data_IF_990478811085
#
_entry.id   IF_990478811085
#
_cell.length_a   1.000
_cell.length_b   1.000
_cell.length_c   1.000
_cell.angle_alpha   90.00
_cell.angle_beta   90.00
_cell.angle_gamma   90.00
#
_symmetry.space_group_name_H-M   'P 1'
#
loop_
_entity.id
_entity.type
_entity.pdbx_description
1 polymer ?
#
# COMPACT_ATOMS: atom_id res chain seq x y z
N UNK A 1 11.63 24.02 -20.43
CA UNK A 1 11.79 22.47 -18.77
C UNK A 1 11.48 20.94 -19.95
N UNK A 2 11.79 20.09 -19.92
CA UNK A 2 11.38 18.89 -20.06
C UNK A 2 10.01 18.79 -18.54
N UNK A 3 8.68 18.17 -19.34
CA UNK A 3 7.74 17.83 -18.71
C UNK A 3 7.80 17.24 -17.97
N UNK A 4 7.90 17.37 -16.01
CA UNK A 4 7.99 15.65 -15.29
C UNK A 4 7.10 15.60 -15.48
N UNK A 5 7.86 14.07 -15.58
CA UNK A 5 7.55 12.97 -16.33
C UNK A 5 6.01 12.48 -15.09
N UNK A 6 4.91 12.17 -15.74
CA UNK A 6 3.86 12.31 -14.60
C UNK A 6 4.02 10.88 -13.88
N UNK A 7 3.88 10.57 -12.79
CA UNK A 7 4.30 9.53 -11.71
C UNK A 7 2.90 8.66 -12.73
N UNK A 8 2.98 7.36 -12.52
CA UNK A 8 2.48 6.34 -13.21
C UNK A 8 1.22 6.06 -11.67
N UNK A 9 0.44 5.48 -11.99
CA UNK A 9 -0.42 5.43 -10.87
C UNK A 9 -0.39 6.16 -10.22
N UNK A 10 -0.85 7.54 -10.22
CA UNK A 10 -0.51 8.51 -9.22
C UNK A 10 -1.22 8.51 -7.80
N UNK A 11 -2.77 7.72 -8.57
CA UNK A 11 -3.89 7.56 -7.23
C UNK A 11 -3.75 6.92 -5.99
N UNK A 12 -3.85 7.34 -5.23
CA UNK A 12 -4.35 6.58 -3.65
C UNK A 12 -4.69 4.73 -3.73
N UNK A 13 -3.54 3.65 -3.77
CA UNK A 13 -3.92 2.03 -4.28
C UNK A 13 -4.74 1.92 -3.39
N UNK A 14 -5.55 3.05 -2.40
CA UNK A 14 -5.96 2.13 -1.35
C UNK A 14 -7.57 3.30 -1.43
N UNK A 15 -8.80 3.30 -2.23
CA UNK A 15 -9.62 4.18 -1.82
C UNK A 15 -10.34 3.98 -0.98
N UNK A 16 -10.80 2.39 -0.14
CA UNK A 16 -11.01 2.10 0.81
C UNK A 16 -10.67 2.82 2.24
N UNK A 17 -9.42 3.24 2.21
CA UNK A 17 -8.65 3.37 3.49
C UNK A 17 -7.49 4.41 3.11
N UNK A 18 -7.69 5.72 2.74
CA UNK A 18 -7.16 6.68 2.89
C UNK A 18 -6.85 7.31 3.92
N UNK A 19 -5.27 8.14 3.90
CA UNK A 19 -4.45 8.73 4.84
C UNK A 19 -4.15 10.33 4.11
N UNK A 20 -4.40 11.67 5.01
CA UNK A 20 -3.50 11.98 4.17
C UNK A 20 -2.13 12.28 4.05
N UNK A 21 -1.45 11.83 4.61
CA UNK A 21 -0.08 11.94 4.58
C UNK A 21 0.25 10.35 3.14
N UNK A 22 0.58 10.41 2.32
CA UNK A 22 0.54 9.80 0.87
C UNK A 22 1.90 10.71 0.39
N UNK A 23 2.38 9.70 0.11
CA UNK A 23 3.77 9.61 -1.02
C UNK A 23 4.00 8.92 -2.04
N UNK A 24 3.70 9.13 -2.99
CA UNK A 24 3.89 7.60 -4.24
C UNK A 24 5.49 7.79 -4.77
N UNK A 25 5.96 6.53 -4.25
CA UNK A 25 7.60 6.09 -4.85
C UNK A 25 7.45 5.18 -6.43
N UNK A 26 6.45 5.21 -6.74
CA UNK A 26 6.22 5.05 -8.65
C UNK A 26 7.08 5.70 -9.23
N UNK A 27 7.27 4.82 -10.50
CA UNK A 27 7.95 5.67 -11.90
C UNK A 27 9.26 4.97 -11.90
N UNK A 28 10.22 5.86 -12.04
CA UNK A 28 11.92 5.27 -12.36
C UNK A 28 12.81 4.78 -11.76
N UNK A 29 13.10 3.37 -11.59
CA UNK A 29 13.98 2.61 -10.33
C UNK A 29 15.20 2.55 -11.30
N UNK A 30 16.25 1.43 -10.95
CA UNK A 30 17.68 1.54 -11.15
C UNK A 30 17.03 -0.65 -10.93
N UNK A 31 17.04 -1.16 -11.82
CA UNK A 31 16.94 -2.49 -11.82
C UNK A 31 18.24 -3.58 -12.35
N UNK A 32 18.12 -4.67 -11.89
CA UNK A 32 18.95 -5.62 -12.81
C UNK A 32 18.28 -6.90 -12.25
N UNK A 33 18.56 -7.90 -13.20
CA UNK A 33 18.67 -9.44 -12.98
C UNK A 33 19.54 -9.84 -12.32
N UNK A 34 19.53 -11.06 -11.73
CA UNK A 34 20.75 -11.42 -10.73
C UNK A 34 20.33 -13.22 -10.99
N UNK A 35 20.69 -13.60 -11.96
CA UNK A 35 20.70 -14.94 -12.79
C UNK A 35 21.37 -16.01 -11.59
N UNK A 36 22.60 -15.56 -11.39
CA UNK A 36 23.63 -16.05 -10.97
C UNK A 36 23.44 -16.20 -9.40
N UNK A 37 22.85 -14.88 -8.82
CA UNK A 37 22.21 -15.13 -7.65
C UNK A 37 23.75 -14.47 -6.64
N UNK A 38 24.65 -13.28 -7.13
CA UNK A 38 25.30 -12.99 -6.68
C UNK A 38 25.37 -11.85 -6.05
N UNK A 39 24.23 -10.72 -6.04
CA UNK A 39 23.90 -9.78 -5.50
C UNK A 39 23.65 -10.09 -4.20
N UNK A 40 23.39 -10.83 -3.39
CA UNK A 40 23.57 -10.90 -1.60
C UNK A 40 25.49 -10.73 -1.04
N UNK A 41 25.94 -12.07 -2.31
CA UNK A 41 27.76 -12.01 -2.10
C UNK A 41 28.19 -11.14 -2.23
N UNK A 42 27.58 -9.88 -3.40
CA UNK A 42 28.73 -9.27 -3.39
C UNK A 42 27.96 -7.74 -3.00
N UNK A 43 27.12 -7.99 -1.87
CA UNK A 43 26.11 -6.69 -1.23
C UNK A 43 25.75 -5.85 -2.25
N UNK A 44 24.97 -5.89 -2.64
CA UNK A 44 24.04 -5.14 -4.02
C UNK A 44 23.38 -4.01 -3.08
N UNK A 45 23.00 -4.28 -1.92
CA UNK A 45 21.78 -3.71 -0.52
C UNK A 45 22.70 -2.27 -0.44
N UNK A 46 24.36 -2.21 -0.19
CA UNK A 46 25.08 -1.42 0.30
C UNK A 46 25.37 -0.22 -0.41
N UNK A 47 24.31 -0.13 -1.92
CA UNK A 47 24.38 1.20 -2.58
C UNK A 47 24.78 1.08 -4.17
N UNK A 48 25.02 -0.45 -4.49
CA UNK A 48 25.73 -0.70 -5.91
C UNK A 48 24.50 -0.13 -6.67
N UNK A 49 25.20 0.34 -7.69
CA UNK A 49 24.38 1.25 -9.10
C UNK A 49 24.16 -0.08 -9.95
N UNK A 50 22.65 -0.25 -10.44
CA UNK A 50 22.43 -0.72 -11.06
C UNK A 50 22.19 -0.96 -12.26
N UNK A 51 22.50 -1.86 -13.44
CA UNK A 51 22.64 -1.65 -14.37
C UNK A 51 21.69 -0.78 -15.59
N UNK A 52 20.40 -1.56 -15.25
CA UNK A 52 18.84 -0.87 -16.12
C UNK A 52 18.43 -0.32 -15.23
N UNK A 53 16.98 -0.22 -15.56
CA UNK A 53 15.81 0.83 -15.56
C UNK A 53 14.94 0.10 -15.78
N UNK A 54 13.82 0.11 -14.57
CA UNK A 54 12.30 -0.16 -14.52
C UNK A 54 11.30 0.90 -14.38
N UNK A 55 10.38 1.18 -14.94
CA UNK A 55 9.32 1.51 -14.47
C UNK A 55 8.58 1.40 -13.52
N UNK A 56 8.29 1.37 -12.30
CA UNK A 56 7.75 0.43 -11.35
C UNK A 56 6.14 1.58 -11.33
N UNK A 57 4.99 0.80 -11.17
CA UNK A 57 4.67 -0.68 -10.69
C UNK A 57 4.12 -1.34 -12.03
N UNK A 58 5.11 -1.36 -12.86
CA UNK A 58 4.95 -2.52 -14.15
C UNK A 58 5.78 -3.43 -13.73
N UNK A 59 5.81 -4.97 -13.72
CA UNK A 59 6.40 -6.12 -13.69
C UNK A 59 7.53 -6.28 -15.13
N UNK A 60 8.90 -6.52 -14.74
CA UNK A 60 9.21 -6.83 -16.00
C UNK A 60 9.40 -7.02 -17.35
N UNK A 61 8.00 -8.13 -17.06
CA UNK A 61 7.04 -8.49 -18.58
C UNK A 61 6.57 -7.85 -19.65
N UNK A 62 6.03 -6.82 -18.59
CA UNK A 62 4.75 -5.34 -19.61
C UNK A 62 6.35 -4.49 -19.65
N UNK A 63 5.92 -4.07 -21.14
CA UNK A 63 6.46 -2.89 -22.24
C UNK A 63 6.08 -1.65 -21.41
N UNK A 64 5.19 -1.69 -20.48
CA UNK A 64 4.87 -0.53 -19.85
C UNK A 64 6.05 0.00 -18.82
N UNK A 65 6.68 -1.23 -18.63
CA UNK A 65 8.13 -1.37 -17.57
C UNK A 65 9.62 -0.63 -18.03
N UNK A 66 9.37 -0.78 -19.55
CA UNK A 66 10.39 -0.04 -20.53
C UNK A 66 11.75 -1.40 -20.82
N UNK A 67 11.12 -2.27 -20.16
CA UNK A 67 11.97 -3.54 -20.51
C UNK A 67 11.46 -4.80 -21.27
N UNK A 68 10.31 -4.90 -21.13
CA UNK A 68 9.25 -6.07 -21.67
C UNK A 68 9.93 -7.24 -21.57
N UNK A 69 9.36 -8.51 -22.41
CA UNK A 69 9.97 -10.11 -22.53
C UNK A 69 9.34 -11.22 -21.82
N UNK A 70 9.65 -12.27 -22.50
CA UNK A 70 9.30 -13.64 -21.77
C UNK A 70 10.00 -14.16 -21.19
N UNK A 71 11.25 -13.99 -20.86
CA UNK A 71 12.28 -14.95 -20.63
C UNK A 71 12.44 -15.08 -18.91
N UNK A 72 12.47 -15.80 -18.41
CA UNK A 72 12.51 -15.87 -16.74
C UNK A 72 13.53 -15.70 -15.86
N UNK A 73 13.34 -14.85 -14.81
CA UNK A 73 14.82 -14.43 -14.62
C UNK A 73 14.24 -14.28 -13.12
N UNK A 74 14.80 -15.37 -11.84
CA UNK A 74 14.26 -15.96 -10.59
C UNK A 74 14.58 -14.49 -9.57
N UNK A 75 15.82 -14.08 -9.51
CA UNK A 75 16.02 -12.95 -8.94
C UNK A 75 16.25 -11.83 -9.89
N UNK A 76 15.61 -10.55 -8.85
CA UNK A 76 15.91 -8.88 -9.48
C UNK A 76 16.04 -8.71 -8.27
N UNK A 77 16.61 -7.26 -8.99
CA UNK A 77 16.76 -6.35 -8.00
C UNK A 77 16.19 -4.77 -8.28
N UNK A 78 15.71 -4.14 -7.08
CA UNK A 78 15.36 -2.65 -7.40
C UNK A 78 16.30 -2.17 -6.52
N UNK A 79 16.12 -0.41 -6.86
CA UNK A 79 16.96 0.33 -6.49
C UNK A 79 16.56 1.84 -6.38
N UNK A 80 16.06 2.56 -5.93
CA UNK A 80 15.49 3.98 -5.72
C UNK A 80 16.09 4.89 -4.64
N UNK A 81 16.47 6.35 -4.44
CA UNK A 81 16.64 7.04 -3.79
C UNK A 81 15.39 7.91 -3.50
N UNK A 82 14.98 8.13 -2.34
CA UNK A 82 13.79 9.39 -2.13
C UNK A 82 14.44 9.76 -0.43
N UNK A 83 13.49 10.99 -0.89
CA UNK A 83 13.68 11.56 0.44
C UNK A 83 12.04 12.16 1.07
N UNK A 84 12.13 12.07 2.22
CA UNK A 84 10.87 11.66 3.27
C UNK A 84 10.59 13.12 3.35
N UNK A 85 8.98 13.22 2.85
CA UNK A 85 8.28 14.53 2.53
C UNK A 85 8.62 15.33 3.97
N UNK A 86 8.83 16.38 4.48
CA UNK A 86 8.64 17.83 5.28
C UNK A 86 7.48 17.29 6.28
N UNK A 87 6.39 17.29 5.87
CA UNK A 87 5.08 16.81 6.61
C UNK A 87 4.65 15.21 7.22
N UNK A 88 5.72 14.45 6.68
CA UNK A 88 6.41 12.75 7.75
C UNK A 88 7.00 13.00 8.41
N UNK A 89 7.95 14.31 8.33
CA UNK A 89 9.24 14.37 9.35
C UNK A 89 8.37 14.01 11.06
N UNK A 90 9.82 13.13 11.67
CA UNK A 90 9.61 13.17 12.86
C UNK A 90 7.88 12.05 13.54
N UNK A 91 8.01 11.44 12.41
CA UNK A 91 6.42 11.13 12.18
C UNK A 91 7.11 9.49 12.04
N UNK A 92 5.94 8.09 12.57
CA UNK A 92 6.12 6.93 12.04
C UNK A 92 5.89 6.78 10.96
N UNK A 93 6.97 6.40 9.66
CA UNK A 93 6.37 6.02 8.80
C UNK A 93 6.73 4.47 8.23
N UNK A 94 5.75 4.02 7.47
CA UNK A 94 5.10 3.11 6.97
C UNK A 94 5.31 2.72 5.58
N UNK A 95 6.30 1.64 5.01
CA UNK A 95 7.03 1.84 3.76
C UNK A 95 5.86 0.52 3.08
N UNK A 96 5.19 1.18 2.26
CA UNK A 96 3.95 0.26 1.65
C UNK A 96 3.99 -0.69 0.33
N UNK A 97 3.36 -1.64 0.44
CA UNK A 97 3.69 -2.37 -1.16
C UNK A 97 2.12 -2.86 -1.80
N UNK A 98 1.82 -2.36 -2.74
CA UNK A 98 0.19 -3.06 -3.13
C UNK A 98 0.38 -4.25 -3.34
N UNK A 99 1.60 -4.92 -4.05
CA UNK A 99 1.74 -6.68 -4.02
C UNK A 99 3.56 -6.74 -5.13
N UNK A 100 3.92 -7.63 -4.61
CA UNK A 100 5.45 -7.80 -5.03
C UNK A 100 5.43 -9.46 -5.08
N UNK A 101 5.64 -9.56 -6.16
CA UNK A 101 5.93 -11.20 -6.55
C UNK A 101 7.13 -11.86 -6.96
N UNK A 102 7.42 -13.02 -6.16
CA UNK A 102 6.52 -13.69 -5.46
C UNK A 102 6.88 -13.56 -3.56
N UNK A 103 8.60 -13.35 -3.90
CA UNK A 103 8.79 -12.90 -2.10
C UNK A 103 10.08 -11.52 -2.43
N UNK A 104 10.09 -10.82 -1.37
CA UNK A 104 11.27 -10.12 -1.55
C UNK A 104 11.62 -9.91 -0.08
N UNK A 105 12.99 -9.05 0.20
CA UNK A 105 13.80 -8.45 0.79
C UNK A 105 14.08 -7.35 0.86
N UNK A 106 13.62 -6.50 1.39
CA UNK A 106 13.43 -5.08 1.62
C UNK A 106 14.60 -4.23 2.86
N UNK A 107 15.44 -3.45 1.58
CA UNK A 107 16.59 -2.90 2.78
C UNK A 107 16.63 -0.87 2.29
N UNK A 108 16.43 -0.59 3.86
CA UNK A 108 16.86 0.95 3.26
C UNK A 108 18.03 1.14 4.00
N UNK A 109 18.99 2.28 3.25
CA UNK A 109 20.31 2.49 3.41
C UNK A 109 21.22 1.48 3.90
N UNK A 110 20.62 0.00 3.46
CA UNK A 110 21.79 -1.01 3.52
C UNK A 110 21.45 -1.61 4.62
N UNK A 111 20.47 -1.36 5.50
CA UNK A 111 19.99 -2.35 6.57
C UNK A 111 18.67 -3.10 6.07
N UNK A 112 18.78 -4.50 6.59
CA UNK A 112 17.64 -5.21 6.42
C UNK A 112 16.65 -4.49 6.82
N UNK A 113 15.10 -4.54 6.40
CA UNK A 113 14.11 -3.88 7.16
C UNK A 113 12.84 -5.01 7.01
N UNK A 114 12.86 -5.85 6.16
CA UNK A 114 11.57 -6.98 6.00
C UNK A 114 12.07 -7.80 4.95
N UNK A 115 11.02 -8.65 5.37
CA UNK A 115 10.88 -9.71 4.43
C UNK A 115 9.13 -10.04 4.21
N UNK A 116 8.69 -10.29 2.99
CA UNK A 116 7.62 -10.72 2.49
C UNK A 116 7.62 -11.93 1.71
N UNK A 117 6.83 -12.74 1.91
CA UNK A 117 6.10 -13.66 0.60
C UNK A 117 4.66 -13.65 0.29
N UNK A 118 4.34 -13.64 -1.08
CA UNK A 118 3.05 -13.89 -1.27
C UNK A 118 2.85 -12.61 -2.45
N UNK A 119 2.85 -13.25 -3.25
CA UNK A 119 2.62 -12.01 -5.03
C UNK A 119 1.51 -11.25 -4.65
N UNK A 120 0.46 -11.58 -3.98
CA UNK A 120 -1.18 -11.34 -4.24
C UNK A 120 -1.42 -10.21 -3.47
N UNK A 121 -0.47 -10.52 -2.42
CA UNK A 121 -1.37 -9.20 -0.41
C UNK A 121 -0.69 -7.91 -0.24
N UNK A 122 -0.76 -7.09 0.16
CA UNK A 122 -0.23 -5.38 0.04
C UNK A 122 0.02 -5.99 1.31
N UNK A 123 1.37 -5.47 1.80
CA UNK A 123 2.17 -5.09 2.94
C UNK A 123 2.61 -3.85 3.71
N UNK A 124 3.18 -3.95 4.68
CA UNK A 124 3.91 -2.31 5.20
C UNK A 124 4.96 -3.23 6.25
N UNK A 125 5.77 -1.82 5.92
CA UNK A 125 7.12 -2.05 7.09
C UNK A 125 7.41 -0.71 7.76
N UNK A 126 7.29 -0.79 8.93
CA UNK A 126 7.93 0.12 9.50
C UNK A 126 9.60 0.90 9.44
N UNK A 127 9.69 1.47 8.74
CA UNK A 127 10.87 1.81 8.21
C UNK A 127 11.80 3.56 9.42
N UNK A 128 10.76 4.00 10.38
CA UNK A 128 11.45 4.85 11.31
C UNK A 128 12.43 5.25 11.36
N UNK A 129 13.14 3.94 11.93
CA UNK A 129 14.27 3.82 12.48
C UNK A 129 15.39 3.57 11.45
N UNK A 130 15.75 3.07 10.16
CA UNK A 130 16.33 3.44 9.16
C UNK A 130 16.18 4.55 8.41
N UNK A 131 15.71 5.25 8.45
CA UNK A 131 15.48 6.30 7.83
C UNK A 131 16.65 7.37 8.31
N UNK A 132 16.82 8.40 7.45
CA UNK A 132 18.08 9.27 8.14
C UNK A 132 17.37 10.69 7.11
N UNK A 133 18.25 11.66 7.94
CA UNK A 133 17.76 13.14 7.05
C UNK A 133 18.16 13.14 5.85
N UNK A 134 17.57 13.73 4.70
CA UNK A 134 18.50 14.08 3.10
C UNK A 134 17.62 12.31 2.47
N UNK A 135 18.80 12.02 2.11
CA UNK A 135 18.08 11.09 0.67
C UNK A 135 18.23 9.70 1.31
N UNK A 136 17.89 9.15 0.92
CA UNK A 136 17.28 7.62 1.66
C UNK A 136 17.60 7.03 0.61
N UNK A 137 17.91 5.63 0.64
CA UNK A 137 18.10 4.29 -0.44
C UNK A 137 17.19 3.24 -0.05
N UNK A 138 16.56 2.75 -0.63
CA UNK A 138 15.78 2.15 -0.82
C UNK A 138 15.87 1.08 -1.54
N UNK A 139 16.30 -0.32 -1.42
CA UNK A 139 16.63 -1.48 -2.29
C UNK A 139 15.92 -3.06 -1.74
N UNK A 140 15.60 -3.52 -2.76
CA UNK A 140 14.77 -4.79 -2.88
C UNK A 140 15.45 -6.26 -3.24
N UNK A 141 15.67 -6.93 -3.24
CA UNK A 141 15.73 -8.43 -3.28
C UNK A 141 14.54 -8.86 -3.54
N UNK A 142 14.21 -9.63 -4.94
CA UNK A 142 12.72 -10.00 -5.05
C UNK A 142 13.49 -11.60 -5.45
N UNK A 143 12.51 -12.68 -5.25
CA UNK A 143 12.77 -14.04 -5.77
C UNK A 143 11.70 -14.79 -6.17
N UNK A 144 11.30 -14.77 -7.25
CA UNK A 144 10.41 -15.57 -7.98
C UNK A 144 10.34 -16.74 -8.98
N UNK A 145 10.82 -17.72 -8.46
CA UNK A 145 11.35 -18.86 -9.04
C UNK A 145 9.93 -19.95 -10.12
N UNK A 146 10.34 -20.13 -11.01
CA UNK A 146 9.52 -20.77 -12.04
C UNK A 146 9.14 -21.99 -11.05
N UNK A 147 8.26 -22.27 -10.00
CA UNK A 147 7.97 -22.79 -9.81
C UNK A 147 6.48 -23.72 -9.06
N UNK A 148 6.22 -24.34 -9.34
CA UNK A 148 3.98 -24.75 -9.54
C UNK A 148 3.46 -24.99 -8.21
N UNK A 149 4.91 -25.29 -7.37
CA UNK A 149 4.29 -25.55 -5.82
C UNK A 149 4.07 -23.82 -5.30
N UNK A 150 4.33 -22.82 -5.93
CA UNK A 150 4.12 -21.58 -5.05
C UNK A 150 2.81 -21.11 -5.53
N UNK A 151 2.08 -20.30 -4.81
CA UNK A 151 1.15 -20.06 -4.96
C UNK A 151 1.07 -18.98 -6.26
N UNK A 152 0.61 -19.34 -7.54
CA UNK A 152 0.53 -18.57 -8.56
C UNK A 152 -0.90 -18.14 -9.64
N UNK A 153 -1.40 -18.05 -8.44
CA UNK A 153 -3.03 -18.23 -9.80
C UNK A 153 -3.08 -19.12 -11.19
N UNK A 154 -3.47 -17.99 -12.28
CA UNK A 154 -3.16 -19.03 -13.21
C UNK A 154 -1.73 -18.59 -13.99
N UNK A 155 -0.52 -18.00 -13.21
CA UNK A 155 0.56 -17.80 -14.22
C UNK A 155 1.15 -18.72 -14.50
N UNK A 156 1.43 -18.77 -15.91
CA UNK A 156 2.44 -20.25 -16.25
C UNK A 156 4.13 -20.24 -15.81
N UNK A 157 4.58 -20.89 -15.00
CA UNK A 157 5.56 -21.48 -14.61
C UNK A 157 6.86 -21.78 -15.57
N UNK A 158 6.61 -21.82 -17.19
CA UNK A 158 7.10 -21.95 -18.51
C UNK A 158 7.22 -20.57 -18.86
N UNK A 159 8.91 -20.50 -19.86
CA UNK A 159 8.60 -19.61 -20.75
C UNK A 159 7.47 -19.24 -21.85
N UNK A 160 6.73 -18.58 -22.40
CA UNK A 160 5.87 -18.74 -23.28
C UNK A 160 4.58 -18.86 -22.76
N UNK A 161 3.47 -18.63 -23.67
CA UNK A 161 2.08 -18.95 -23.12
C UNK A 161 1.49 -20.22 -23.90
N UNK A 162 0.53 -21.29 -22.84
CA UNK A 162 0.23 -22.23 -23.12
C UNK A 162 -1.13 -22.45 -22.87
N UNK A 163 -2.15 -22.98 -23.56
CA UNK A 163 -3.09 -23.05 -23.48
C UNK A 163 -4.31 -21.77 -22.62
N UNK A 164 -4.70 -22.45 -21.31
CA UNK A 164 -5.42 -21.01 -20.30
C UNK A 164 -4.22 -20.36 -19.14
N UNK A 165 -3.13 -20.41 -19.59
CA UNK A 165 -2.16 -19.61 -18.37
C UNK A 165 -1.57 -18.40 -19.09
N UNK A 166 -1.80 -17.62 -18.17
CA UNK A 166 -1.42 -16.23 -18.28
C UNK A 166 0.17 -15.97 -18.48
N UNK A 167 0.76 -14.91 -18.98
CA UNK A 167 2.10 -14.20 -18.79
C UNK A 167 2.50 -14.42 -17.37
N UNK A 168 4.04 -15.04 -16.39
CA UNK A 168 4.45 -14.89 -15.51
C UNK A 168 4.34 -13.07 -15.20
N UNK A 169 4.46 -12.88 -13.96
CA UNK A 169 4.35 -11.51 -13.73
C UNK A 169 5.25 -11.26 -12.07
N UNK A 170 6.81 -10.86 -12.00
CA UNK A 170 7.51 -11.14 -11.16
C UNK A 170 7.63 -9.60 -11.18
N UNK A 171 8.19 -9.58 -9.04
CA UNK A 171 8.27 -8.06 -8.78
C UNK A 171 7.87 -7.48 -8.81
N UNK A 172 7.44 -5.78 -8.44
CA UNK A 172 6.67 -5.16 -7.73
C UNK A 172 5.92 -5.18 -9.37
N UNK A 173 4.60 -4.78 -9.37
CA UNK A 173 3.48 -4.82 -9.91
C UNK A 173 2.18 -3.90 -9.58
N UNK A 174 2.67 -3.59 -8.11
CA UNK A 174 1.42 -2.58 -7.65
C UNK A 174 2.18 -1.55 -6.71
N UNK A 175 1.86 -0.08 -6.74
CA UNK A 175 2.34 1.17 -6.32
C UNK A 175 2.78 1.06 -5.08
N UNK A 176 3.93 1.24 -4.83
CA UNK A 176 5.13 1.73 -3.56
C UNK A 176 4.96 3.22 -3.36
N UNK A 177 5.02 3.27 -1.70
CA UNK A 177 4.58 4.68 -1.15
C UNK A 177 5.13 4.41 0.56
N UNK A 178 4.98 5.89 0.40
CA UNK A 178 5.18 6.16 2.08
C UNK A 178 3.80 6.39 2.57
N UNK A 179 3.70 6.65 4.13
CA UNK A 179 2.24 6.53 4.80
C UNK A 179 3.04 7.08 6.36
N UNK A 180 2.83 8.46 6.79
CA UNK A 180 3.16 8.46 7.69
C UNK A 180 1.96 8.50 8.78
N UNK A 181 2.09 7.70 10.11
CA UNK A 181 1.10 7.14 11.07
C UNK A 181 1.34 8.03 12.24
N UNK A 182 0.66 8.03 13.70
CA UNK A 182 0.34 8.44 14.88
C UNK A 182 1.60 7.22 15.81
N UNK A 183 1.66 7.51 16.85
CA UNK A 183 1.89 6.43 17.22
C UNK A 183 1.53 5.02 17.58
N UNK A 184 -0.06 5.81 17.66
CA UNK A 184 -1.06 4.79 17.63
C UNK A 184 -1.88 4.96 16.58
N UNK A 185 -2.25 3.89 15.66
CA UNK A 185 -2.59 3.92 14.07
C UNK A 185 -3.95 3.01 13.98
N UNK A 186 -4.91 3.53 13.57
CA UNK A 186 -6.15 2.66 12.94
C UNK A 186 -4.48 1.56 11.77
N UNK A 187 -5.10 0.11 11.77
CA UNK A 187 -4.61 -0.85 10.65
C UNK A 187 -6.16 -1.28 9.51
N UNK A 188 -6.93 -1.15 10.18
CA UNK A 188 -7.73 -1.73 9.41
C UNK A 188 -9.56 -0.84 9.89
N UNK A 189 -10.29 -0.42 8.71
CA UNK A 189 -11.50 0.16 8.58
C UNK A 189 -12.24 -0.72 7.61
N UNK A 190 -13.14 -1.10 8.05
CA UNK A 190 -13.82 -2.30 7.12
C UNK A 190 -15.60 -2.09 7.32
N UNK A 191 -16.23 -1.33 6.70
CA UNK A 191 -17.50 -1.14 6.37
C UNK A 191 -18.74 -2.14 6.18
N UNK A 192 -19.45 -2.81 6.97
CA UNK A 192 -20.76 -3.06 6.24
C UNK A 192 -21.74 -2.72 6.35
N UNK A 193 -22.73 -2.26 5.13
CA UNK A 193 -23.91 -1.73 5.15
C UNK A 193 -24.82 -2.44 5.32
N UNK A 194 -26.19 -2.14 6.05
CA UNK A 194 -27.44 -2.77 6.24
C UNK A 194 -28.61 -1.58 5.86
N UNK A 195 -28.91 -1.97 4.52
CA UNK A 195 -30.07 -1.27 3.58
C UNK A 195 -30.92 -1.24 4.11
N UNK A 196 -31.86 -2.48 4.68
CA UNK A 196 -32.63 -2.40 5.23
C UNK A 196 -33.55 -1.74 6.75
N UNK A 197 -31.95 -1.99 7.17
CA UNK A 197 -31.90 -0.66 8.58
C UNK A 197 -31.74 0.81 8.98
N UNK A 198 -31.08 1.03 7.09
CA UNK A 198 -30.47 2.42 7.23
C UNK A 198 -29.33 2.41 8.42
N UNK A 199 -28.50 1.69 8.48
CA UNK A 199 -27.61 1.54 9.25
C UNK A 199 -26.21 0.83 8.27
N UNK A 200 -25.55 0.97 8.63
CA UNK A 200 -23.74 0.29 8.88
C UNK A 200 -22.81 0.46 9.76
N UNK A 201 -21.99 -0.66 9.67
CA UNK A 201 -21.03 -1.00 10.85
C UNK A 201 -19.67 -0.93 10.67
N UNK A 202 -19.06 -0.19 11.23
CA UNK A 202 -17.13 -0.11 11.06
C UNK A 202 -16.89 -1.13 11.97
N UNK A 203 -16.04 -1.59 11.50
CA UNK A 203 -14.65 -2.33 12.23
C UNK A 203 -13.74 -1.70 12.12
N UNK A 204 -13.14 -1.61 13.50
CA UNK A 204 -11.79 -0.89 13.19
C UNK A 204 -10.91 -1.63 14.03
N UNK A 205 -9.31 -1.08 13.94
CA UNK A 205 -8.66 -2.17 14.53
C UNK A 205 -7.41 -1.07 14.36
N UNK A 206 -6.81 -0.56 15.71
CA UNK A 206 -5.43 -0.47 16.33
C UNK A 206 -4.18 -1.28 16.18
N UNK A 207 -3.17 -1.14 15.43
CA UNK A 207 -2.02 -1.61 15.83
C UNK A 207 -1.38 -2.22 16.77
N UNK A 208 -1.43 -1.20 17.93
CA UNK A 208 -1.87 -1.71 19.62
C UNK A 208 -2.95 -1.34 20.40
N UNK A 209 -2.77 -1.81 21.33
CA UNK A 209 -4.07 -1.37 22.72
C UNK A 209 -4.22 -0.41 22.76
N UNK A 210 -5.55 0.08 22.80
CA UNK A 210 -5.69 1.78 23.35
C UNK A 210 -5.06 2.16 24.42
N UNK A 211 -4.78 3.20 24.67
CA UNK A 211 -4.52 3.98 26.32
C UNK A 211 -6.03 4.01 26.62
N UNK A 212 -5.84 3.88 28.14
CA UNK A 212 -7.20 4.64 28.99
C UNK A 212 -7.65 5.75 28.47
N UNK A 213 -9.31 6.37 27.89
CA UNK A 213 -9.77 7.47 27.59
C UNK A 213 -9.42 7.43 26.42
N UNK A 214 -8.58 6.54 25.61
CA UNK A 214 -8.90 6.29 23.82
C UNK A 214 -10.24 6.69 23.57
N UNK A 215 -10.96 7.60 22.40
CA UNK A 215 -12.00 7.51 21.54
C UNK A 215 -11.56 7.22 19.98
N UNK A 216 -12.65 6.98 19.37
CA UNK A 216 -12.99 7.63 18.04
C UNK A 216 -14.10 8.20 17.71
N UNK A 217 -14.30 9.27 16.69
CA UNK A 217 -14.68 10.06 15.88
C UNK A 217 -15.20 9.77 14.72
N UNK A 218 -16.17 8.98 14.13
CA UNK A 218 -16.66 8.65 13.30
C UNK A 218 -17.33 9.53 12.60
N UNK A 219 -16.96 10.90 11.28
CA UNK A 219 -17.67 11.75 10.75
C UNK A 219 -17.80 11.26 8.86
N UNK A 220 -19.63 10.62 8.79
CA UNK A 220 -20.32 10.38 7.78
C UNK A 220 -20.23 11.53 7.08
N UNK A 221 -20.05 11.81 5.92
CA UNK A 221 -20.60 12.78 5.06
C UNK A 221 -21.30 12.36 3.53
N UNK A 222 -21.75 12.96 2.75
CA UNK A 222 -21.87 12.52 1.48
C UNK A 222 -22.41 13.94 0.32
N UNK A 223 -21.61 14.26 -0.61
CA UNK A 223 -21.49 15.25 -1.66
C UNK A 223 -20.78 16.68 -1.04
N UNK A 224 -20.04 16.40 0.20
CA UNK A 224 -19.41 17.13 0.68
C UNK A 224 -19.91 17.57 2.07
N UNK A 225 -21.26 17.43 2.32
CA UNK A 225 -22.11 17.82 3.56
C UNK A 225 -21.77 16.69 4.77
N UNK A 226 -21.34 17.42 5.74
CA UNK A 226 -21.44 16.07 7.33
C UNK A 226 -22.97 16.03 7.67
N UNK A 227 -23.37 14.52 7.37
CA UNK A 227 -24.52 14.52 7.19
C UNK A 227 -24.52 13.44 9.57
N UNK A 228 -23.68 13.15 9.95
CA UNK A 228 -23.50 12.98 10.79
C UNK A 228 -22.10 12.73 12.19
N UNK A 229 -21.63 13.00 13.11
CA UNK A 229 -20.82 12.63 13.58
C UNK A 229 -20.81 11.81 14.90
N UNK A 230 -20.30 10.89 15.23
CA UNK A 230 -20.45 10.10 16.32
C UNK A 230 -19.04 9.59 16.91
N UNK A 231 -18.81 10.05 18.09
CA UNK A 231 -17.72 9.85 18.95
C UNK A 231 -18.02 8.86 20.46
N UNK A 232 -16.98 7.92 20.47
CA UNK A 232 -17.07 6.66 21.05
C UNK A 232 -15.91 6.61 21.90
N UNK A 233 -15.87 5.70 22.59
CA UNK A 233 -14.89 5.25 23.62
C UNK A 233 -14.11 4.07 22.69
N UNK A 234 -12.92 3.94 23.17
CA UNK A 234 -12.31 2.91 22.33
C UNK A 234 -11.27 2.40 23.06
N UNK A 235 -12.30 1.35 24.42
CA UNK A 235 -11.50 0.34 24.96
C UNK A 235 -10.89 -0.93 24.58
N UNK A 236 -10.44 -0.91 23.29
CA UNK A 236 -10.51 -2.26 22.95
C UNK A 236 -9.58 -2.28 21.85
N UNK A 237 -8.40 -2.75 21.07
CA UNK A 237 -7.46 -3.09 19.44
C UNK A 237 -8.34 -3.51 18.63
N UNK A 238 -9.59 -3.93 18.74
CA UNK A 238 -10.60 -4.21 17.89
C UNK A 238 -12.03 -3.91 18.13
N UNK A 239 -12.69 -3.20 17.86
CA UNK A 239 -14.13 -2.65 17.83
C UNK A 239 -15.06 -2.40 16.88
N UNK A 240 -16.26 -2.38 17.30
CA UNK A 240 -17.69 -2.32 15.80
C UNK A 240 -17.99 -1.40 16.82
N UNK A 241 -18.55 -0.74 15.44
CA UNK A 241 -19.19 0.65 15.59
C UNK A 241 -20.48 0.84 14.49
N UNK A 242 -21.60 0.46 15.59
CA UNK A 242 -22.71 0.58 14.48
C UNK A 242 -23.17 2.14 14.68
N UNK A 243 -24.02 2.85 12.95
CA UNK A 243 -24.35 3.79 12.95
C UNK A 243 -25.52 4.19 12.14
N UNK A 244 -26.16 4.63 11.89
CA UNK A 244 -27.08 5.15 10.84
C UNK A 244 -26.52 5.94 10.09
N UNK A 245 -26.72 6.17 8.39
CA UNK A 245 -26.43 6.27 7.18
C UNK A 245 -27.51 7.96 7.00
N UNK A 246 -28.42 7.87 7.92
CA UNK A 246 -28.87 9.35 7.78
C UNK A 246 -28.27 10.10 8.62
N UNK A 247 -29.14 11.82 7.34
CA UNK A 247 -28.80 12.57 8.32
C UNK A 247 -29.67 13.13 9.39
N UNK A 248 -29.03 13.87 10.57
CA UNK A 248 -28.99 14.65 11.55
C UNK A 248 -29.73 15.62 11.18
N UNK A 249 -29.73 15.89 10.21
CA UNK A 249 -30.74 17.47 9.35
C UNK A 249 -31.28 17.07 8.60
N UNK A 250 -32.32 17.77 8.08
CA UNK A 250 -33.25 17.22 6.64
C UNK A 250 -34.05 16.29 6.32
N UNK A 251 -33.78 15.98 5.05
CA UNK A 251 -34.54 15.30 4.30
C UNK A 251 -33.85 14.10 4.73
N UNK A 252 -34.21 12.82 5.18
CA UNK A 252 -33.67 11.63 5.69
C UNK A 252 -33.76 10.92 4.84
N UNK A 253 -32.93 10.80 3.67
CA UNK A 253 -32.48 10.24 2.25
C UNK A 253 -31.32 9.35 2.31
N UNK A 254 -31.66 8.30 2.25
CA UNK A 254 -30.25 7.41 2.12
C UNK A 254 -30.22 7.26 0.44
N UNK A 255 -28.82 7.69 -0.09
CA UNK A 255 -27.87 7.53 -0.75
C UNK A 255 -27.27 6.29 -1.68
N UNK A 256 -28.48 4.89 -2.34
CA UNK A 256 -28.16 4.11 -2.84
C UNK A 256 -26.94 3.61 -3.97
N UNK A 257 -26.02 3.46 -3.79
CA UNK A 257 -25.49 2.47 -4.62
C UNK A 257 -25.77 2.03 -5.97
N UNK A 258 -25.75 2.47 -7.53
CA UNK A 258 -26.28 2.01 -8.46
C UNK A 258 -24.87 1.82 -9.84
N UNK A 259 -25.04 1.20 -10.72
CA UNK A 259 -24.32 1.38 -12.09
C UNK A 259 -24.24 2.68 -12.72
N UNK A 260 -25.86 3.18 -12.51
CA UNK A 260 -26.65 3.82 -13.22
C UNK A 260 -26.26 5.56 -12.03
N UNK A 261 -26.41 5.39 -10.81
CA UNK A 261 -25.80 6.25 -9.59
C UNK A 261 -25.05 6.13 -8.64
N UNK A 262 -23.81 6.04 -9.15
CA UNK A 262 -22.64 5.29 -8.45
C UNK A 262 -22.38 6.30 -6.79
N UNK A 263 -23.07 6.37 -6.08
CA UNK A 263 -23.07 7.26 -4.88
C UNK A 263 -22.16 6.38 -4.12
N UNK A 264 -21.56 6.91 -3.30
CA UNK A 264 -20.49 7.16 -2.06
C UNK A 264 -20.17 7.80 -1.18
N UNK A 265 -20.30 7.21 0.37
CA UNK A 265 -20.33 8.20 1.48
C UNK A 265 -18.96 8.51 1.71
N UNK A 266 -18.45 9.12 2.45
CA UNK A 266 -17.08 9.35 2.65
C UNK A 266 -17.13 9.06 4.04
N UNK A 267 -16.12 8.20 4.89
CA UNK A 267 -16.19 8.05 6.46
C UNK A 267 -14.77 8.47 6.57
N UNK A 268 -14.83 9.52 7.24
CA UNK A 268 -13.70 10.00 7.95
C UNK A 268 -13.55 9.28 9.70
N UNK A 269 -12.49 8.82 9.79
CA UNK A 269 -12.24 8.35 11.49
C UNK A 269 -10.97 8.48 12.25
N UNK A 270 -11.03 9.13 13.40
CA UNK A 270 -10.19 9.82 14.38
C UNK A 270 -9.64 8.79 15.70
N UNK A 271 -8.73 8.74 15.80
CA UNK A 271 -8.67 8.15 17.08
C UNK A 271 -8.16 9.72 17.95
N UNK A 272 -8.35 9.37 19.06
CA UNK A 272 -8.09 10.82 19.86
C UNK A 272 -7.93 10.39 21.54
N UNK A 273 -6.78 10.94 21.78
CA UNK A 273 -6.66 10.93 23.19
C UNK A 273 -6.56 11.81 23.98
N UNK A 274 -6.80 12.61 24.73
CA UNK A 274 -7.06 13.83 26.09
C UNK A 274 -7.84 14.48 24.83
N UNK A 275 -6.97 15.58 24.96
CA UNK A 275 -7.69 17.40 24.28
C UNK A 275 -6.91 17.00 23.02
N UNK A 276 -6.32 16.02 22.35
CA UNK A 276 -5.39 16.39 21.35
C UNK A 276 -6.40 15.42 20.21
#
# INVERSE_FOLDING_TARGET
MPASASIPRPEHPRPDFVRNTFYNLNGKWQFAFDDDDLGLKERWQDGKKLPKSIVVPFCYQSEKSGLGGDEIHPILWYRRSFTVPKDMQGQRVLLRFGAVDYACDVYVNGAHVGHHVGGYSPFAIDVTLALQDGSNDLCLRVTDYPDCTQPRGKQYWKRGLMGCWYTPTSGIWQTVYLEAVGARHLTQIHVTPDIDRQMATAELALDVAPLPGTQVELTLSFGGETLRTLRTDMPTRHMRVPFTVLSDVGLRRMHLWSPGSPNLYDLTVRVLHGDS
#
